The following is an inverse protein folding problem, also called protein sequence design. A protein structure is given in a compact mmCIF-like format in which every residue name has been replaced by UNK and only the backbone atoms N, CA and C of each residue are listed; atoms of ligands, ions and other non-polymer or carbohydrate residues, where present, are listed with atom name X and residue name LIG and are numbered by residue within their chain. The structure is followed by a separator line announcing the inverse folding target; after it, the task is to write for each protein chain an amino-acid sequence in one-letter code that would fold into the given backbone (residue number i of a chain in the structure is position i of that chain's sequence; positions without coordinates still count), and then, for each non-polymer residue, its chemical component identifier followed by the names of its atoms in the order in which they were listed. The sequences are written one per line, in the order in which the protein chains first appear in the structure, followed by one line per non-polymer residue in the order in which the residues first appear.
data_IF_851012703938
#
_entry.id   IF_851012703938
#
_cell.length_a   1.000
_cell.length_b   1.000
_cell.length_c   1.000
_cell.angle_alpha   90.00
_cell.angle_beta   90.00
_cell.angle_gamma   90.00
#
_symmetry.space_group_name_H-M   'P 1'
#
loop_
_entity.id
_entity.type
_entity.pdbx_description
1 polymer ?
#
# COMPACT_ATOMS: atom_id res chain seq x y z
N UNK A 1 -17.77 -11.39 17.71
CA UNK A 1 -17.81 -10.46 17.63
C UNK A 1 -17.50 -9.79 16.23
N UNK A 2 -17.75 -8.70 15.81
CA UNK A 2 -17.63 -8.62 14.02
C UNK A 2 -16.35 -8.14 14.17
N UNK A 3 -15.71 -8.67 12.94
CA UNK A 3 -14.03 -8.52 12.62
C UNK A 3 -14.04 -6.66 12.20
N UNK A 4 -13.15 -5.90 12.92
CA UNK A 4 -13.31 -4.83 12.92
C UNK A 4 -12.42 -4.05 11.69
N UNK A 5 -11.85 -5.04 10.67
CA UNK A 5 -11.93 -4.53 9.18
C UNK A 5 -13.44 -5.07 8.63
N UNK A 6 -14.18 -5.51 8.51
CA UNK A 6 -15.47 -5.19 8.02
C UNK A 6 -16.63 -4.62 8.71
N UNK A 7 -16.08 -4.06 9.38
CA UNK A 7 -17.33 -2.40 9.36
C UNK A 7 -16.74 -1.31 8.81
N UNK A 8 -17.80 -1.07 7.89
CA UNK A 8 -18.33 -0.26 7.12
C UNK A 8 -18.38 0.89 7.52
N UNK A 9 -19.03 1.65 8.96
CA UNK A 9 -19.48 2.65 9.44
C UNK A 9 -17.78 2.85 10.51
N UNK A 10 -17.41 1.88 10.57
CA UNK A 10 -16.23 2.57 11.51
C UNK A 10 -14.70 3.57 10.61
N UNK A 11 -14.22 3.82 11.23
CA UNK A 11 -13.19 5.38 11.12
C UNK A 11 -11.59 3.82 10.74
N UNK A 12 -11.05 5.00 9.81
CA UNK A 12 -9.88 3.61 9.08
C UNK A 12 -8.97 4.76 8.90
N UNK A 13 -7.68 4.32 8.54
CA UNK A 13 -6.42 4.54 8.06
C UNK A 13 -6.19 4.45 6.86
N UNK A 14 -5.52 4.81 5.79
CA UNK A 14 -4.70 4.20 4.86
C UNK A 14 -3.23 4.06 5.43
N UNK A 15 -2.25 2.48 5.01
CA UNK A 15 -1.14 2.22 5.55
C UNK A 15 -0.29 2.07 4.30
N UNK A 16 0.75 2.08 4.49
CA UNK A 16 1.78 2.06 3.50
C UNK A 16 3.18 1.50 3.83
N UNK A 17 3.80 0.11 3.36
CA UNK A 17 4.59 -0.58 3.84
C UNK A 17 5.78 0.01 2.75
N UNK A 18 7.58 -0.53 3.07
CA UNK A 18 8.11 -0.85 2.47
C UNK A 18 8.16 -1.01 1.02
N UNK A 19 7.04 -2.31 0.80
CA UNK A 19 7.29 -2.59 -0.15
C UNK A 19 6.26 -2.09 -1.31
N UNK A 20 5.82 -1.21 -0.93
CA UNK A 20 4.56 -0.37 -1.71
C UNK A 20 3.46 -0.68 -1.56
N UNK A 21 2.74 -1.59 -0.91
CA UNK A 21 1.87 -2.38 -0.34
C UNK A 21 0.55 -1.66 0.42
N UNK A 22 -0.27 -1.65 -0.24
CA UNK A 22 -1.58 -0.50 0.71
C UNK A 22 -2.30 -1.20 1.52
N UNK A 23 -2.67 -0.73 2.92
CA UNK A 23 -3.62 -1.34 3.59
C UNK A 23 -4.78 -0.74 4.07
N UNK A 24 -5.71 -0.93 4.32
CA UNK A 24 -7.04 -0.35 5.24
C UNK A 24 -6.60 -0.89 6.64
N UNK A 25 -6.96 -0.24 7.55
CA UNK A 25 -6.38 -0.15 8.82
C UNK A 25 -7.18 0.44 9.98
N UNK A 26 -8.06 -0.62 10.54
CA UNK A 26 -9.04 0.55 11.81
C UNK A 26 -8.32 1.42 12.65
N UNK A 27 -8.76 2.71 12.62
CA UNK A 27 -8.11 3.53 13.48
C UNK A 27 -7.73 3.35 15.20
N UNK A 28 -8.75 2.12 15.79
CA UNK A 28 -9.15 2.25 16.75
C UNK A 28 -7.52 1.27 17.38
N UNK A 29 -6.69 0.50 15.98
CA UNK A 29 -5.96 -0.57 16.47
C UNK A 29 -4.30 -0.04 16.15
N UNK A 30 -3.52 0.23 16.84
CA UNK A 30 -2.76 0.56 17.02
C UNK A 30 -1.55 0.10 15.58
N UNK A 31 -0.16 1.18 14.98
CA UNK A 31 -0.29 1.27 13.66
C UNK A 31 1.27 0.37 13.91
N UNK A 32 1.42 -1.00 13.20
CA UNK A 32 2.24 -2.07 13.31
C UNK A 32 3.19 -1.49 12.62
N UNK A 33 4.58 -1.37 13.33
CA UNK A 33 6.25 -1.13 12.73
C UNK A 33 6.33 -1.33 11.69
N UNK A 34 7.00 -0.67 10.45
CA UNK A 34 6.98 -0.64 9.32
C UNK A 34 6.05 -0.57 8.65
N UNK A 35 5.20 0.05 8.93
CA UNK A 35 4.00 0.85 8.14
C UNK A 35 3.70 1.91 8.71
N UNK A 36 3.82 2.72 7.43
CA UNK A 36 2.84 4.34 7.29
C UNK A 36 1.76 4.84 7.04
N UNK A 37 1.34 5.73 7.97
CA UNK A 37 0.04 5.95 7.01
C UNK A 37 0.01 7.72 6.59
N UNK A 38 -0.66 6.99 5.41
CA UNK A 38 -0.48 7.86 3.98
C UNK A 38 -1.76 8.69 4.02
N UNK A 39 -3.02 7.70 4.06
CA UNK A 39 -4.44 8.91 4.53
C UNK A 39 -4.48 8.67 6.27
N UNK A 40 -5.11 9.60 7.14
CA UNK A 40 -5.23 10.05 8.28
C UNK A 40 -6.61 9.59 8.82
N UNK A 41 -7.03 9.09 9.82
CA UNK A 41 -8.91 9.22 10.24
C UNK A 41 -9.58 9.70 9.01
N UNK A 42 -10.13 8.71 8.81
CA UNK A 42 -11.40 8.98 7.05
C UNK A 42 -12.50 7.48 7.47
N UNK A 43 -13.52 8.15 7.00
CA UNK A 43 -14.82 7.21 6.61
C UNK A 43 -14.17 5.74 5.42
N UNK A 44 -14.62 5.04 5.66
CA UNK A 44 -14.62 3.94 4.41
C UNK A 44 -14.35 3.73 3.17
N UNK A 45 -15.37 4.78 2.32
CA UNK A 45 -15.46 4.86 1.43
C UNK A 45 -14.00 5.59 0.47
N UNK A 46 -14.08 7.00 1.54
CA UNK A 46 -12.92 7.58 1.39
C UNK A 46 -11.18 6.74 1.23
N UNK A 47 -11.18 6.10 1.91
CA UNK A 47 -10.02 5.28 2.72
C UNK A 47 -10.02 4.24 1.32
N UNK A 48 -10.99 3.73 0.92
CA UNK A 48 -10.96 3.19 -0.35
C UNK A 48 -10.76 3.35 -1.79
N UNK A 49 -11.36 5.03 -1.89
CA UNK A 49 -11.19 5.40 -3.18
C UNK A 49 -9.59 6.48 -3.22
N UNK A 50 -9.22 5.85 -2.15
CA UNK A 50 -7.63 6.72 -1.94
C UNK A 50 -6.71 5.22 -2.14
N UNK A 51 -7.25 4.23 -1.95
CA UNK A 51 -6.07 3.39 -2.08
C UNK A 51 -6.12 2.91 -3.93
N UNK A 52 -7.31 2.63 -4.48
CA UNK A 52 -7.46 2.43 -6.06
C UNK A 52 -7.08 3.73 -6.41
N UNK A 53 -6.76 5.06 -5.82
CA UNK A 53 -6.21 5.90 -7.09
C UNK A 53 -4.74 5.88 -6.76
N UNK A 54 -3.95 5.22 -5.57
CA UNK A 54 -2.72 5.48 -5.58
C UNK A 54 -1.85 4.36 -5.43
N UNK A 55 -3.05 3.21 -5.88
CA UNK A 55 -2.53 1.82 -5.98
C UNK A 55 -2.10 1.27 -7.27
N UNK A 56 -1.49 2.04 -8.33
CA UNK A 56 -1.81 2.13 -9.38
C UNK A 56 -0.68 0.57 -9.96
N UNK A 57 0.62 0.83 -9.24
CA UNK A 57 1.50 -0.37 -10.00
C UNK A 57 1.28 -1.74 -8.47
N UNK A 58 0.90 -2.87 -8.41
CA UNK A 58 1.10 -4.14 -7.79
C UNK A 58 1.98 -4.59 -7.64
N UNK A 59 3.11 -4.71 -8.91
CA UNK A 59 4.11 -5.30 -8.11
C UNK A 59 4.60 -4.93 -6.91
N UNK A 60 5.58 -5.85 -6.24
CA UNK A 60 6.05 -5.48 -4.73
C UNK A 60 7.41 -4.33 -5.28
N UNK A 61 7.50 -3.45 -4.66
CA UNK A 61 9.09 -3.17 -5.19
C UNK A 61 9.89 -3.54 -5.33
N UNK A 62 10.36 -4.78 -4.86
CA UNK A 62 11.71 -5.93 -5.03
C UNK A 62 11.35 -6.39 -6.41
N UNK A 63 10.15 -6.57 -6.80
CA UNK A 63 10.20 -7.17 -8.43
C UNK A 63 10.52 -6.09 -9.33
N UNK A 64 10.18 -5.21 -9.10
CA UNK A 64 10.25 -3.51 -9.90
C UNK A 64 11.72 -3.34 -10.12
N UNK A 65 12.86 -3.15 -9.02
CA UNK A 65 13.93 -3.18 -8.72
C UNK A 65 14.83 -4.15 -9.93
N UNK A 66 14.44 -5.48 -9.65
CA UNK A 66 15.25 -6.52 -10.11
C UNK A 66 14.98 -6.43 -11.79
N UNK A 67 13.57 -6.09 -12.24
CA UNK A 67 13.36 -5.69 -13.65
C UNK A 67 14.41 -4.89 -14.19
N UNK A 68 14.09 -3.65 -13.65
CA UNK A 68 15.15 -2.51 -14.33
C UNK A 68 16.54 -2.97 -14.01
N UNK A 69 17.00 -3.33 -13.45
CA UNK A 69 18.42 -3.88 -12.99
C UNK A 69 18.57 -5.05 -14.37
N UNK A 70 17.93 -5.65 -14.54
CA UNK A 70 17.92 -6.98 -15.72
C UNK A 70 18.38 -5.93 -17.11
N UNK A 71 17.27 -4.99 -17.01
CA UNK A 71 16.84 -4.33 -18.69
C UNK A 71 18.18 -3.39 -18.93
N UNK A 72 18.75 -2.19 -17.52
CA UNK A 72 20.35 -2.05 -17.98
C UNK A 72 21.32 -3.02 -18.30
N UNK A 73 21.00 -4.16 -17.48
CA UNK A 73 22.28 -5.03 -17.97
C UNK A 73 22.38 -5.30 -19.40
N UNK A 74 21.08 -5.38 -19.79
CA UNK A 74 21.00 -5.82 -21.08
C UNK A 74 21.78 -4.92 -22.03
N UNK A 75 20.97 -3.79 -21.78
CA UNK A 75 21.47 -2.39 -22.97
C UNK A 75 22.96 -2.59 -22.45
N UNK A 76 23.68 -2.67 -21.95
CA UNK A 76 25.11 -2.51 -22.01
C UNK A 76 25.65 -3.43 -22.23
N UNK A 77 25.40 -4.22 -22.90
CA UNK A 77 25.72 -5.93 -23.52
C UNK A 77 25.59 -5.44 -24.84
N UNK A 78 25.24 -4.37 -25.24
CA UNK A 78 24.49 -4.19 -26.81
C UNK A 78 25.81 -3.02 -27.52
N UNK A 79 26.06 -1.89 -26.43
CA UNK A 79 27.03 -1.18 -27.07
C UNK A 79 28.43 -1.37 -26.89
#
# INVERSE_FOLDING_TARGET
MPNPFDDTDGRFLVLINDERQYSLWPAAIDVPPGWTVTLTESDHQTCVDYIEEHWTDMRPRSLVEAMEADAASRASAEG
#
